data_IF_589590087524
#
_entry.id   IF_589590087524
#
_cell.length_a   1.000
_cell.length_b   1.000
_cell.length_c   1.000
_cell.angle_alpha   90.00
_cell.angle_beta   90.00
_cell.angle_gamma   90.00
#
_symmetry.space_group_name_H-M   'P 1'
#
loop_
_entity.id
_entity.type
_entity.pdbx_description
1 polymer ?
#
# COMPACT_ATOMS: atom_id res chain seq x y z
N UNK A 1 16.37 17.83 24.10
CA UNK A 1 16.72 15.91 24.71
C UNK A 1 15.87 15.22 23.43
N UNK A 2 16.68 14.29 23.44
CA UNK A 2 16.18 13.13 22.58
C UNK A 2 15.19 12.34 23.70
N UNK A 3 13.63 12.09 22.81
CA UNK A 3 12.64 11.14 23.29
C UNK A 3 13.62 9.88 23.45
N UNK A 4 13.37 9.10 24.99
CA UNK A 4 13.47 7.87 25.05
C UNK A 4 12.41 6.99 25.01
N UNK A 5 12.47 5.61 24.45
CA UNK A 5 11.47 5.01 24.72
C UNK A 5 11.39 4.09 26.21
N UNK A 6 9.83 4.46 26.27
CA UNK A 6 9.13 2.99 27.72
C UNK A 6 9.08 2.64 27.56
N UNK A 7 9.36 1.27 28.06
CA UNK A 7 9.07 -0.21 28.34
C UNK A 7 8.99 -0.67 29.47
N UNK A 8 7.27 -0.87 29.30
CA UNK A 8 6.67 -1.68 30.64
C UNK A 8 6.76 -3.07 30.41
N UNK A 9 7.08 -3.71 32.23
CA UNK A 9 7.53 -4.52 32.90
C UNK A 9 6.51 -5.34 33.74
N UNK A 10 6.52 -6.59 34.02
CA UNK A 10 5.43 -7.12 35.05
C UNK A 10 5.79 -6.84 36.33
N UNK A 11 7.44 -6.64 36.94
CA UNK A 11 7.28 -6.49 38.49
C UNK A 11 6.88 -7.22 38.89
N UNK A 12 7.53 -9.01 38.40
CA UNK A 12 7.43 -9.85 38.59
C UNK A 12 7.92 -10.28 40.25
N UNK A 13 6.90 -10.45 41.05
CA UNK A 13 8.69 -11.12 42.47
C UNK A 13 7.84 -12.65 42.72
N UNK A 14 7.37 -12.89 41.59
CA UNK A 14 7.08 -14.38 41.82
C UNK A 14 6.59 -15.27 40.42
N UNK A 15 6.67 -16.42 40.28
CA UNK A 15 7.12 -17.65 39.33
C UNK A 15 5.44 -16.96 37.75
N UNK A 16 4.22 -17.22 39.22
CA UNK A 16 2.63 -17.16 38.45
C UNK A 16 2.44 -15.64 38.11
N UNK A 17 3.10 -14.61 38.82
CA UNK A 17 3.32 -13.42 37.85
C UNK A 17 3.56 -12.67 36.49
N UNK A 18 5.13 -13.67 36.80
CA UNK A 18 5.64 -13.60 35.09
C UNK A 18 5.14 -13.55 33.73
N UNK A 19 4.91 -12.75 33.25
CA UNK A 19 4.00 -11.78 32.09
C UNK A 19 2.73 -11.77 32.23
N UNK A 20 2.31 -11.00 33.32
CA UNK A 20 0.89 -10.81 34.06
C UNK A 20 1.36 -9.16 33.99
N UNK A 21 0.60 -8.37 32.88
CA UNK A 21 1.23 -7.08 33.13
C UNK A 21 -0.35 -6.38 33.81
N UNK A 22 0.04 -5.30 34.75
CA UNK A 22 -0.67 -4.10 35.30
C UNK A 22 -1.84 -3.47 34.10
N UNK A 23 -3.31 -3.83 34.37
CA UNK A 23 -4.24 -3.17 33.53
C UNK A 23 -4.04 -3.89 32.00
N UNK A 24 -3.41 -5.47 32.00
CA UNK A 24 -3.51 -5.82 30.26
C UNK A 24 -2.38 -5.32 29.50
N UNK A 25 -2.08 -4.10 30.02
CA UNK A 25 -1.21 -2.92 28.93
C UNK A 25 0.33 -3.87 28.89
N UNK A 26 0.69 -4.01 27.76
CA UNK A 26 2.06 -4.17 27.05
C UNK A 26 2.56 -3.59 26.32
N UNK A 27 4.19 -3.85 26.33
CA UNK A 27 4.62 -2.78 25.51
C UNK A 27 5.16 -3.67 24.02
N UNK A 28 4.57 -3.02 22.92
CA UNK A 28 4.65 -3.35 21.52
C UNK A 28 5.59 -2.82 21.21
N UNK A 29 6.35 -3.06 20.54
CA UNK A 29 7.83 -3.28 19.71
C UNK A 29 7.76 -3.36 17.51
N UNK A 30 7.83 -2.50 17.48
CA UNK A 30 7.45 -2.64 15.59
C UNK A 30 9.06 -2.78 15.36
N UNK A 31 9.86 -3.81 15.54
CA UNK A 31 11.08 -4.16 15.34
C UNK A 31 11.27 -5.83 14.88
N UNK A 32 11.92 -6.02 13.80
CA UNK A 32 12.85 -7.61 13.91
C UNK A 32 13.00 -8.19 15.41
N UNK A 33 12.87 -9.57 16.06
CA UNK A 33 12.49 -10.02 17.36
C UNK A 33 13.97 -10.49 17.47
N UNK A 34 15.09 -9.29 17.30
CA UNK A 34 16.31 -9.66 17.40
C UNK A 34 16.93 -8.39 18.05
N UNK A 35 17.86 -8.25 18.82
CA UNK A 35 18.80 -7.13 19.42
C UNK A 35 19.11 -6.26 18.63
N UNK A 36 19.24 -6.40 17.63
CA UNK A 36 19.67 -4.87 16.59
C UNK A 36 18.21 -4.43 16.46
N UNK A 37 17.25 -5.04 16.26
CA UNK A 37 15.98 -4.45 16.24
C UNK A 37 15.13 -4.14 17.34
N UNK A 38 15.87 -4.50 19.12
CA UNK A 38 15.73 -3.70 19.94
C UNK A 38 15.97 -2.37 19.96
N UNK A 39 17.35 -2.87 19.41
CA UNK A 39 18.33 -1.07 19.61
C UNK A 39 17.31 -0.35 18.98
N UNK A 40 17.00 -0.61 17.51
CA UNK A 40 16.21 0.78 16.57
C UNK A 40 15.13 1.73 16.97
N UNK A 41 14.38 1.03 18.31
CA UNK A 41 13.88 1.67 19.09
C UNK A 41 14.46 2.93 20.03
N UNK A 42 15.53 3.33 19.77
CA UNK A 42 16.75 4.09 20.34
C UNK A 42 16.58 5.56 19.21
N UNK A 43 16.04 5.51 17.70
CA UNK A 43 16.05 6.36 17.17
C UNK A 43 14.57 6.69 16.32
N UNK A 44 13.77 5.94 16.56
CA UNK A 44 12.22 6.48 16.27
C UNK A 44 11.39 6.02 17.74
N UNK A 45 11.45 6.48 18.59
CA UNK A 45 10.44 5.81 19.53
C UNK A 45 9.07 5.90 20.00
N UNK A 46 8.38 6.81 19.29
CA UNK A 46 7.52 7.61 19.03
C UNK A 46 6.58 6.49 18.20
N UNK A 47 7.40 6.05 16.83
CA UNK A 47 6.82 5.20 15.79
C UNK A 47 7.11 3.52 16.11
N UNK A 48 8.10 3.65 16.68
CA UNK A 48 8.42 2.01 17.03
C UNK A 48 7.58 1.05 18.40
N UNK A 49 7.22 2.65 19.68
CA UNK A 49 7.00 1.42 21.10
C UNK A 49 5.71 2.28 21.08
N UNK A 50 4.83 1.25 21.41
CA UNK A 50 3.18 1.50 22.26
C UNK A 50 3.14 0.60 22.95
N UNK A 51 2.57 1.44 24.32
CA UNK A 51 2.07 0.35 25.96
C UNK A 51 0.98 0.59 25.28
N UNK A 52 -0.02 -0.63 25.12
CA UNK A 52 -1.25 -0.34 24.63
C UNK A 52 -2.11 -2.18 25.18
N UNK A 53 -3.02 -2.43 25.37
CA UNK A 53 -3.76 -4.00 25.82
C UNK A 53 -3.74 -4.54 24.60
N UNK A 54 -4.34 -4.22 23.43
CA UNK A 54 -4.25 -4.80 22.43
C UNK A 54 -2.95 -3.97 20.97
N UNK A 55 -3.05 -5.26 20.61
CA UNK A 55 -1.60 -4.89 19.15
C UNK A 55 -2.33 -3.65 18.14
N UNK A 56 -1.21 -2.47 18.59
CA UNK A 56 -1.11 -1.65 17.23
C UNK A 56 -1.06 -1.71 16.09
N UNK A 57 -1.90 -0.94 15.21
CA UNK A 57 -1.78 -1.18 13.71
C UNK A 57 -2.56 -2.52 13.33
N UNK A 58 -3.76 -2.75 13.89
CA UNK A 58 -4.75 -3.96 13.10
C UNK A 58 -4.88 -3.66 12.09
N UNK A 59 -4.34 -4.77 11.00
CA UNK A 59 -5.33 -4.80 10.19
C UNK A 59 -6.12 -5.61 9.67
N UNK A 60 -7.38 -5.96 8.78
CA UNK A 60 -8.39 -6.95 8.46
C UNK A 60 -7.67 -8.12 7.87
N UNK A 61 -7.72 -9.34 8.03
CA UNK A 61 -7.02 -10.62 7.70
C UNK A 61 -7.33 -10.55 6.03
N UNK A 62 -8.63 -10.26 5.71
CA UNK A 62 -8.93 -9.78 4.35
C UNK A 62 -7.86 -8.94 3.27
N UNK A 63 -7.55 -7.68 4.26
CA UNK A 63 -6.59 -6.88 3.32
C UNK A 63 -4.90 -7.14 3.22
N UNK A 64 -4.81 -8.50 3.96
CA UNK A 64 -3.35 -8.76 3.81
C UNK A 64 -2.77 -9.81 3.25
N UNK A 65 -2.33 -9.86 2.60
CA UNK A 65 -1.70 -10.70 1.65
C UNK A 65 -0.48 -11.71 3.22
N UNK A 66 -1.12 -12.91 3.10
CA UNK A 66 0.04 -13.64 3.92
C UNK A 66 1.06 -14.20 2.98
N UNK A 67 0.88 -14.82 1.93
CA UNK A 67 2.19 -15.62 1.17
C UNK A 67 1.78 -15.46 -0.33
N UNK A 68 2.93 -15.47 -1.03
CA UNK A 68 2.65 -15.69 -2.37
C UNK A 68 3.53 -17.32 -2.44
N UNK A 69 3.21 -18.12 -3.45
CA UNK A 69 3.30 -19.32 -3.44
C UNK A 69 3.73 -19.81 -5.24
N UNK A 70 4.93 -19.83 -5.28
CA UNK A 70 5.65 -19.63 -7.19
C UNK A 70 5.57 -21.31 -7.13
N UNK A 71 4.90 -21.54 -8.15
CA UNK A 71 4.86 -23.15 -8.70
C UNK A 71 5.30 -23.44 -10.31
N UNK A 72 6.25 -22.88 -11.02
CA UNK A 72 6.32 -23.10 -12.15
C UNK A 72 7.48 -24.10 -12.76
N UNK A 73 7.11 -24.89 -13.18
CA UNK A 73 7.73 -26.32 -13.49
C UNK A 73 8.95 -26.04 -13.64
N UNK A 74 9.56 -24.72 -14.58
CA UNK A 74 11.30 -24.31 -14.95
C UNK A 74 11.64 -23.51 -13.89
N UNK A 75 11.19 -22.50 -13.01
CA UNK A 75 11.77 -21.26 -13.22
C UNK A 75 11.40 -21.03 -11.90
N UNK A 76 10.35 -20.92 -10.99
CA UNK A 76 10.17 -20.70 -9.51
C UNK A 76 9.58 -21.91 -8.71
N UNK A 77 9.99 -22.71 -7.71
CA UNK A 77 9.32 -23.11 -6.91
C UNK A 77 9.34 -23.12 -5.93
N UNK A 78 8.74 -21.73 -4.88
CA UNK A 78 9.27 -21.18 -3.53
C UNK A 78 7.47 -20.43 -3.02
N UNK A 79 7.68 -20.85 -1.66
CA UNK A 79 6.74 -19.72 -0.87
C UNK A 79 7.62 -18.76 -0.25
N UNK A 80 6.97 -17.41 -0.62
CA UNK A 80 7.54 -16.18 0.31
C UNK A 80 6.30 -15.68 0.93
N UNK A 81 6.54 -15.44 2.66
CA UNK A 81 5.81 -15.21 3.42
C UNK A 81 5.93 -13.51 3.38
N UNK A 82 4.95 -12.71 3.91
CA UNK A 82 4.63 -11.91 3.59
C UNK A 82 4.74 -10.96 4.96
N UNK A 83 5.04 -9.66 5.18
CA UNK A 83 4.49 -9.09 6.59
C UNK A 83 3.65 -8.29 5.86
N UNK A 84 2.69 -8.09 6.77
CA UNK A 84 1.34 -7.03 6.74
C UNK A 84 1.78 -5.77 6.25
N UNK A 85 2.77 -4.83 6.59
CA UNK A 85 3.23 -3.92 6.21
C UNK A 85 4.07 -3.73 5.08
N UNK A 86 5.15 -3.59 4.85
CA UNK A 86 6.10 -2.84 3.83
C UNK A 86 7.18 -4.47 3.68
N UNK A 87 7.07 -4.83 2.51
CA UNK A 87 8.17 -5.59 2.01
C UNK A 87 8.69 -5.18 1.30
N UNK A 88 10.25 -5.58 1.26
CA UNK A 88 11.30 -5.17 0.25
C UNK A 88 12.03 -6.09 -0.33
N UNK A 89 11.59 -6.27 -2.13
CA UNK A 89 12.25 -7.19 -3.01
C UNK A 89 13.24 -6.82 -3.12
N UNK A 90 14.66 -7.01 -2.54
CA UNK A 90 16.78 -6.86 -3.20
C UNK A 90 16.91 -7.84 -3.74
N UNK A 91 17.80 -6.93 -4.73
CA UNK A 91 18.85 -8.16 -5.65
C UNK A 91 19.12 -7.11 -6.37
N UNK A 92 20.19 -7.77 -7.09
CA UNK A 92 21.04 -7.44 -8.40
C UNK A 92 20.81 -6.82 -9.40
N UNK A 93 20.93 -6.68 -10.48
CA UNK A 93 20.16 -6.82 -11.54
C UNK A 93 19.64 -8.37 -12.60
N UNK A 94 18.61 -7.71 -13.17
CA UNK A 94 18.61 -9.31 -13.76
C UNK A 94 18.07 -10.16 -13.00
N UNK A 95 17.80 -10.32 -11.45
CA UNK A 95 17.43 -10.91 -10.82
C UNK A 95 16.06 -11.74 -10.76
N UNK A 96 15.22 -10.87 -11.69
CA UNK A 96 13.78 -11.45 -11.62
C UNK A 96 12.95 -10.47 -10.74
N UNK A 97 13.48 -9.35 -9.84
CA UNK A 97 12.54 -8.16 -9.18
C UNK A 97 11.38 -7.67 -9.98
N UNK A 98 11.53 -7.41 -11.18
CA UNK A 98 10.16 -6.86 -12.12
C UNK A 98 9.68 -8.00 -12.38
N UNK A 99 9.90 -8.90 -12.63
CA UNK A 99 9.08 -10.00 -13.42
C UNK A 99 8.13 -10.68 -12.02
N UNK A 100 8.71 -10.49 -11.14
CA UNK A 100 8.39 -11.32 -9.97
C UNK A 100 6.98 -10.66 -9.50
N UNK A 101 7.38 -9.05 -9.41
CA UNK A 101 5.97 -7.94 -9.25
C UNK A 101 5.01 -7.82 -10.47
N UNK A 102 5.50 -8.01 -11.55
CA UNK A 102 4.33 -7.91 -12.71
C UNK A 102 4.03 -9.32 -12.92
N UNK A 103 4.27 -10.81 -12.46
CA UNK A 103 3.15 -11.39 -12.72
C UNK A 103 2.54 -12.16 -11.55
N UNK A 104 2.65 -11.10 -10.11
CA UNK A 104 1.59 -10.74 -9.29
C UNK A 104 0.61 -9.92 -9.59
N UNK A 105 1.31 -9.23 -10.63
CA UNK A 105 0.31 -8.13 -11.19
C UNK A 105 -0.96 -8.83 -12.17
N UNK A 106 -0.52 -9.23 -12.96
CA UNK A 106 -0.81 -10.62 -13.56
C UNK A 106 -1.95 -11.41 -13.34
N UNK A 107 -1.87 -11.87 -12.11
CA UNK A 107 -2.26 -13.18 -11.38
C UNK A 107 -3.54 -12.35 -10.42
N UNK A 108 -3.89 -10.96 -10.71
CA UNK A 108 -5.08 -10.38 -10.23
C UNK A 108 -5.44 -9.46 -11.94
N UNK A 109 -5.25 -9.65 -12.51
CA UNK A 109 -5.66 -9.19 -14.32
C UNK A 109 -5.49 -7.66 -13.65
N UNK A 110 -4.66 -6.72 -13.27
CA UNK A 110 -3.86 -5.75 -13.45
C UNK A 110 -3.60 -5.39 -14.69
N UNK A 111 -4.37 -5.59 -15.40
CA UNK A 111 -3.91 -5.88 -16.91
C UNK A 111 -3.65 -4.35 -18.07
N UNK A 112 -4.21 -2.90 -17.38
CA UNK A 112 -4.00 -1.86 -17.89
C UNK A 112 -2.16 -1.40 -18.17
N UNK A 113 -1.17 -1.99 -17.08
CA UNK A 113 -0.23 -1.20 -16.61
C UNK A 113 1.40 -2.80 -16.35
N UNK A 114 0.19 -3.87 -16.54
CA UNK A 114 1.36 -5.14 -16.67
C UNK A 114 2.19 -5.15 -18.15
N UNK A 115 3.59 -5.18 -18.22
CA UNK A 115 4.54 -5.16 -18.92
C UNK A 115 3.41 -6.55 -20.07
N UNK A 116 3.62 -6.29 -21.63
CA UNK A 116 2.82 -7.28 -22.75
C UNK A 116 3.56 -8.43 -23.11
N UNK A 117 5.18 -9.02 -22.34
CA UNK A 117 6.00 -9.75 -22.51
C UNK A 117 5.32 -10.98 -22.23
N UNK A 118 5.34 -11.57 -23.08
CA UNK A 118 4.37 -12.90 -22.91
C UNK A 118 4.90 -14.25 -22.04
N UNK A 119 5.98 -14.01 -21.50
CA UNK A 119 6.60 -15.25 -20.28
C UNK A 119 5.65 -14.28 -18.83
N UNK A 120 5.67 -13.14 -18.85
CA UNK A 120 4.43 -12.53 -17.73
C UNK A 120 3.68 -13.29 -17.46
N UNK A 121 2.72 -13.73 -18.84
CA UNK A 121 1.89 -14.03 -18.98
C UNK A 121 1.55 -15.83 -18.69
N UNK A 122 2.74 -16.40 -19.24
CA UNK A 122 3.06 -17.70 -18.80
C UNK A 122 3.15 -17.83 -17.49
N UNK A 123 3.77 -17.03 -17.26
CA UNK A 123 3.96 -16.83 -15.49
C UNK A 123 2.99 -16.75 -14.80
N UNK A 124 1.58 -16.25 -14.97
CA UNK A 124 0.33 -15.95 -14.32
C UNK A 124 -0.19 -16.87 -13.71
N UNK A 125 -0.23 -18.08 -14.01
CA UNK A 125 -1.07 -19.37 -13.79
C UNK A 125 0.24 -20.09 -12.67
N UNK A 126 0.97 -19.59 -12.54
CA UNK A 126 1.91 -20.31 -11.93
C UNK A 126 2.56 -19.37 -10.14
N UNK A 127 1.57 -18.60 -9.97
CA UNK A 127 1.69 -17.64 -9.30
C UNK A 127 0.21 -17.31 -8.56
N UNK A 128 0.43 -18.08 -7.01
CA UNK A 128 -0.59 -18.00 -6.41
C UNK A 128 -0.71 -17.64 -5.14
N UNK A 129 -1.73 -16.26 -5.07
CA UNK A 129 -1.33 -15.47 -3.88
C UNK A 129 -2.22 -15.29 -3.11
N UNK A 130 -2.15 -15.67 -1.46
CA UNK A 130 -3.10 -16.48 -0.51
C UNK A 130 -3.11 -15.18 0.28
N UNK A 131 -4.28 -14.52 0.84
CA UNK A 131 -4.87 -13.70 1.72
C UNK A 131 -4.84 -14.41 3.19
N UNK A 132 -4.43 -13.44 4.37
CA UNK A 132 -4.59 -13.93 5.87
C UNK A 132 -5.91 -14.81 5.98
N UNK A 133 -7.04 -13.90 5.04
CA UNK A 133 -8.26 -14.94 5.46
C UNK A 133 -8.52 -16.18 4.56
N UNK A 134 -7.42 -16.84 4.07
CA UNK A 134 -7.27 -17.85 3.94
C UNK A 134 -7.89 -17.93 2.47
N UNK A 135 -8.02 -16.81 1.75
CA UNK A 135 -8.56 -16.63 -0.15
C UNK A 135 -7.28 -16.90 -0.94
N UNK A 136 -7.54 -17.07 -1.90
CA UNK A 136 -6.84 -17.26 -3.05
C UNK A 136 -6.66 -16.51 -4.45
N UNK A 137 -6.22 -15.75 -4.79
CA UNK A 137 -6.25 -14.40 -5.89
C UNK A 137 -7.59 -14.02 -5.42
N UNK A 138 -8.36 -14.15 -5.92
CA UNK A 138 -9.95 -13.79 -5.63
C UNK A 138 -10.23 -12.87 -6.24
N UNK A 139 -11.46 -11.81 -6.07
CA UNK A 139 -11.95 -10.68 -6.40
C UNK A 139 -11.16 -9.71 -6.02
N UNK A 140 -10.29 -9.94 -5.47
CA UNK A 140 -9.73 -8.68 -4.36
C UNK A 140 -8.97 -7.88 -5.40
N UNK A 141 -8.77 -6.49 -5.19
CA UNK A 141 -8.07 -5.56 -5.89
C UNK A 141 -6.88 -5.43 -5.04
N UNK A 142 -5.77 -5.25 -6.08
CA UNK A 142 -4.14 -4.91 -6.06
C UNK A 142 -4.32 -3.47 -6.74
N UNK A 143 -3.41 -2.73 -6.05
CA UNK A 143 -3.24 -1.62 -7.14
C UNK A 143 -1.17 -2.16 -7.26
N UNK A 144 -1.00 -2.08 -8.98
CA UNK A 144 0.48 -2.29 -9.82
C UNK A 144 0.96 -0.86 -10.02
N UNK A 145 2.57 -0.60 -9.45
CA UNK A 145 2.55 0.58 -10.25
C UNK A 145 4.46 0.26 -10.78
N UNK A 146 4.39 0.12 -12.16
CA UNK A 146 5.32 0.00 -12.97
C UNK A 146 6.57 0.73 -12.86
N UNK A 147 7.61 0.46 -12.69
CA UNK A 147 9.20 1.45 -12.80
C UNK A 147 8.76 2.93 -13.83
N UNK A 148 8.31 2.33 -15.11
CA UNK A 148 7.96 4.10 -15.71
C UNK A 148 6.94 4.66 -15.44
N UNK A 149 6.11 4.06 -14.51
CA UNK A 149 5.18 4.75 -14.02
C UNK A 149 5.61 5.51 -12.77
N UNK A 150 6.82 5.21 -12.10
CA UNK A 150 6.83 6.31 -10.87
C UNK A 150 7.91 7.22 -11.97
N UNK A 151 8.60 7.11 -12.65
CA UNK A 151 9.06 8.24 -13.15
C UNK A 151 8.56 9.12 -14.28
N UNK A 152 7.53 8.79 -14.28
CA UNK A 152 6.48 9.55 -14.91
C UNK A 152 5.85 11.02 -14.04
N UNK A 153 5.46 10.05 -12.60
CA UNK A 153 4.82 10.72 -12.08
C UNK A 153 5.58 12.16 -11.29
N UNK A 154 6.87 12.26 -12.15
CA UNK A 154 7.71 13.13 -12.01
C UNK A 154 6.95 14.82 -12.38
N UNK A 155 6.16 14.32 -13.70
CA UNK A 155 5.81 15.55 -14.70
C UNK A 155 4.44 15.69 -13.88
N UNK A 156 4.36 16.92 -13.62
CA UNK A 156 2.87 17.67 -12.90
C UNK A 156 1.88 16.82 -13.35
N UNK A 157 1.86 16.80 -14.93
CA UNK A 157 -0.02 16.65 -15.59
C UNK A 157 0.04 15.12 -15.08
N UNK A 158 1.19 13.93 -14.96
CA UNK A 158 0.92 12.74 -15.06
C UNK A 158 0.72 13.17 -13.10
N UNK A 159 1.19 13.17 -12.64
CA UNK A 159 1.00 13.28 -10.98
C UNK A 159 -0.18 13.54 -10.42
N UNK A 160 -1.14 14.52 -10.98
CA UNK A 160 -2.68 14.86 -11.11
C UNK A 160 -3.45 13.33 -11.75
N UNK A 161 -3.30 12.96 -12.27
CA UNK A 161 -3.92 11.59 -13.06
C UNK A 161 -3.76 10.12 -12.45
N UNK A 162 -2.58 10.29 -11.67
CA UNK A 162 -2.32 9.32 -10.33
C UNK A 162 -2.89 9.33 -9.82
N UNK A 163 -3.06 10.76 -8.51
CA UNK A 163 -3.60 11.06 -7.67
C UNK A 163 -5.52 10.99 -7.66
N UNK A 164 -5.48 11.23 -8.87
CA UNK A 164 -6.78 10.78 -9.37
C UNK A 164 -7.60 9.42 -9.39
N UNK A 165 -6.55 8.74 -9.71
CA UNK A 165 -6.51 6.98 -10.03
C UNK A 165 -6.50 6.31 -8.54
N UNK A 166 -6.04 6.59 -8.20
CA UNK A 166 -5.93 6.65 -6.58
C UNK A 166 -6.89 7.22 -5.80
N UNK A 167 -7.57 8.29 -5.69
CA UNK A 167 -8.57 8.90 -5.03
C UNK A 167 -9.97 8.53 -5.31
N UNK A 168 -9.81 7.86 -6.77
CA UNK A 168 -11.29 7.84 -7.63
C UNK A 168 -10.89 6.20 -7.78
N UNK A 169 -10.73 5.32 -7.31
CA UNK A 169 -10.39 3.92 -7.73
C UNK A 169 -11.70 3.35 -7.85
N UNK A 170 -12.75 3.27 -7.69
CA UNK A 170 -14.05 3.30 -8.24
C UNK A 170 -14.82 4.26 -9.41
N UNK A 171 -15.06 3.17 -10.55
CA UNK A 171 -15.53 3.85 -11.48
C UNK A 171 -16.95 4.55 -11.00
N UNK A 172 -17.21 4.33 -10.57
CA UNK A 172 -18.70 5.01 -10.14
C UNK A 172 -18.39 6.45 -8.88
N UNK A 173 -17.62 6.89 -8.82
CA UNK A 173 -16.75 8.41 -8.11
C UNK A 173 -15.98 8.74 -9.32
N UNK A 174 -15.43 7.89 -10.08
CA UNK A 174 -14.73 8.52 -11.98
C UNK A 174 -16.06 9.68 -12.51
N UNK A 175 -17.01 8.47 -12.44
CA UNK A 175 -18.23 9.08 -13.23
C UNK A 175 -18.52 10.15 -12.40
N UNK A 176 -18.45 9.99 -11.26
CA UNK A 176 -19.55 11.16 -10.69
C UNK A 176 -18.53 12.51 -10.46
N UNK A 177 -16.75 12.15 -10.84
CA UNK A 177 -16.27 13.68 -10.39
C UNK A 177 -16.00 14.13 -11.97
N UNK A 178 -16.16 13.46 -12.68
CA UNK A 178 -15.86 14.14 -14.62
C UNK A 178 -17.11 14.61 -14.98
N UNK A 179 -18.63 14.26 -13.97
CA UNK A 179 -19.93 15.06 -14.04
C UNK A 179 -19.49 16.43 -13.25
N UNK A 180 -19.27 16.06 -12.06
CA UNK A 180 -19.09 17.70 -11.73
C UNK A 180 -18.30 18.44 -11.87
N UNK A 181 -16.96 18.19 -12.64
CA UNK A 181 -16.03 18.95 -12.87
C UNK A 181 -16.37 19.40 -14.57
N UNK A 182 -17.26 18.74 -15.49
CA UNK A 182 -17.90 19.51 -16.41
C UNK A 182 -18.77 20.15 -15.79
N UNK A 183 -19.85 20.18 -15.09
CA UNK A 183 -20.52 21.31 -14.58
C UNK A 183 -20.19 22.71 -13.81
N UNK A 184 -18.50 22.29 -13.16
CA UNK A 184 -18.20 23.43 -12.92
C UNK A 184 -17.39 24.18 -14.03
N UNK A 185 -16.93 23.11 -15.40
CA UNK A 185 -16.39 24.14 -16.52
C UNK A 185 -17.36 25.02 -17.42
N UNK A 186 -18.56 24.63 -17.48
CA UNK A 186 -19.62 25.32 -17.96
C UNK A 186 -19.91 26.56 -17.03
N UNK A 187 -20.52 26.17 -15.83
CA UNK A 187 -20.77 27.20 -14.92
C UNK A 187 -19.84 28.39 -15.16
N UNK A 188 -18.66 28.06 -15.20
CA UNK A 188 -17.45 29.16 -15.16
C UNK A 188 -17.00 29.74 -16.51
N UNK A 189 -17.66 28.90 -17.61
CA UNK A 189 -17.79 29.74 -18.91
C UNK A 189 -19.10 30.50 -19.07
N UNK A 190 -19.90 30.09 -18.62
CA UNK A 190 -20.82 31.17 -18.74
C UNK A 190 -20.51 32.42 -17.54
N UNK A 191 -19.89 32.47 -16.24
CA UNK A 191 -19.67 33.59 -15.76
C UNK A 191 -19.16 34.41 -16.81
N UNK A 192 -17.77 33.83 -17.36
CA UNK A 192 -16.57 34.46 -18.41
C UNK A 192 -17.48 35.35 -19.35
N UNK A 193 -18.79 34.20 -19.97
CA UNK A 193 -19.53 35.51 -20.77
C UNK A 193 -20.41 36.75 -19.98
N UNK A 194 -20.87 36.50 -19.33
CA UNK A 194 -22.00 37.23 -18.68
C UNK A 194 -21.19 38.45 -17.91
N UNK A 195 -19.59 38.18 -17.76
CA UNK A 195 -18.63 39.38 -17.17
C UNK A 195 -18.18 40.15 -18.82
N UNK A 196 -17.66 39.50 -19.37
CA UNK A 196 -17.78 40.15 -21.04
C UNK A 196 -18.80 40.86 -21.06
N UNK A 197 -20.24 40.62 -21.41
CA UNK A 197 -21.47 41.31 -21.78
C UNK A 197 -21.50 42.66 -20.89
N UNK A 198 -21.39 42.39 -19.86
CA UNK A 198 -21.40 43.34 -18.54
C UNK A 198 -20.84 44.33 -18.89
N UNK A 199 -19.26 43.96 -18.85
CA UNK A 199 -18.43 45.60 -19.23
C UNK A 199 -18.70 45.86 -20.96
N UNK A 200 -19.36 45.11 -21.48
CA UNK A 200 -19.70 45.63 -23.34
C UNK A 200 -20.41 46.39 -22.94
N UNK A 201 -21.85 46.57 -22.10
CA UNK A 201 -22.85 46.82 -21.93
C UNK A 201 -22.55 48.61 -21.14
N UNK A 202 -21.56 48.19 -20.59
CA UNK A 202 -21.03 49.75 -19.67
C UNK A 202 -19.92 50.60 -20.57
N UNK A 203 -19.72 50.13 -21.76
CA UNK A 203 -18.94 51.13 -22.78
C UNK A 203 -19.61 51.38 -23.80
N UNK A 204 -21.03 51.26 -23.61
CA UNK A 204 -22.28 52.23 -24.66
C UNK A 204 -22.82 52.86 -23.32
#
# INVERSE_FOLDING_TARGET
GSIKPCITGTDAHSLDKVGVFTEGRKTWIKADPTFEGLKQILFEPEDRVRICDSKPEYKYDYDVIDKIVLNSANTWHQTIYLNQNLNSIIGGRSTGKSTLLASIAAAFNCTNDVDNRDYIHQLRDSVHVYWRDGQENGDKYIEYFPQNKISKVAEPQETDKLLMDILLGKEDVKIEYEKHKSLLASRFSTIQTNVALYFEKRRL
#
